data_IF_465257022292
#
_entry.id   IF_465257022292
#
_cell.length_a   1.000
_cell.length_b   1.000
_cell.length_c   1.000
_cell.angle_alpha   90.00
_cell.angle_beta   90.00
_cell.angle_gamma   90.00
#
_symmetry.space_group_name_H-M   'P 1'
#
loop_
_entity.id
_entity.type
_entity.pdbx_description
1 polymer ?
#
# COMPACT_ATOMS: atom_id res chain seq x y z
N UNK A 1 -31.79 -12.48 -7.70
CA UNK A 1 -30.82 -11.74 -6.83
C UNK A 1 -29.84 -11.38 -7.57
N UNK A 2 -29.22 -10.34 -8.07
CA UNK A 2 -27.77 -9.74 -8.59
C UNK A 2 -26.89 -10.11 -6.92
N UNK A 3 -25.62 -11.41 -7.92
CA UNK A 3 -24.69 -11.51 -7.28
C UNK A 3 -23.91 -10.34 -6.30
N UNK A 4 -23.34 -9.74 -4.67
CA UNK A 4 -22.88 -8.71 -4.33
C UNK A 4 -21.51 -9.21 -4.35
N UNK A 5 -20.42 -8.21 -4.71
CA UNK A 5 -19.30 -8.39 -4.68
C UNK A 5 -19.19 -6.88 -4.05
N UNK A 6 -18.07 -7.06 -2.82
CA UNK A 6 -18.31 -5.44 -1.70
C UNK A 6 -16.89 -5.55 -1.96
N UNK A 7 -15.87 -4.96 -2.12
CA UNK A 7 -14.32 -4.56 -2.14
C UNK A 7 -14.58 -3.06 -0.94
N UNK A 8 -13.50 -3.94 0.17
CA UNK A 8 -13.16 -2.58 1.28
C UNK A 8 -11.74 -2.00 0.60
N UNK A 9 -11.67 -0.67 0.86
CA UNK A 9 -10.50 0.22 0.46
C UNK A 9 -10.27 0.52 -1.03
N UNK A 10 -10.56 1.92 -1.07
CA UNK A 10 -10.32 2.30 -2.49
C UNK A 10 -8.93 2.83 -3.04
N UNK A 11 -7.84 2.08 -2.40
CA UNK A 11 -6.55 2.32 -2.79
C UNK A 11 -6.21 1.94 -4.19
N UNK A 12 -4.74 1.40 -4.33
CA UNK A 12 -4.08 1.03 -5.63
C UNK A 12 -5.06 -0.18 -6.16
N UNK A 13 -4.86 -1.17 -4.85
CA UNK A 13 -5.46 -2.30 -4.86
C UNK A 13 -7.04 -2.53 -5.18
N UNK A 14 -7.61 -1.73 -4.51
CA UNK A 14 -9.09 -2.63 -3.93
C UNK A 14 -10.05 -1.31 -5.89
N UNK A 15 -9.19 -0.30 -5.96
CA UNK A 15 -9.68 0.46 -6.90
C UNK A 15 -9.59 -0.14 -7.96
N UNK A 16 -8.64 -0.56 -8.90
CA UNK A 16 -8.26 -1.27 -9.63
C UNK A 16 -9.22 -2.48 -9.64
N UNK A 17 -9.26 -3.39 -8.40
CA UNK A 17 -9.96 -4.87 -8.37
C UNK A 17 -11.01 -4.08 -8.90
N UNK A 18 -12.22 -3.35 -8.02
CA UNK A 18 -12.99 -2.73 -8.92
C UNK A 18 -13.44 -2.34 -10.34
N UNK A 19 -12.59 -1.83 -10.65
CA UNK A 19 -12.08 -1.10 -12.39
C UNK A 19 -12.65 -2.79 -12.85
N UNK A 20 -12.09 -3.58 -12.92
CA UNK A 20 -11.59 -4.61 -13.07
C UNK A 20 -12.52 -5.92 -13.60
N UNK A 21 -13.27 -5.74 -12.15
CA UNK A 21 -14.48 -6.81 -12.08
C UNK A 21 -16.03 -5.93 -12.67
N UNK A 22 -15.54 -4.48 -13.03
CA UNK A 22 -17.29 -3.96 -13.51
C UNK A 22 -17.15 -4.15 -15.00
N UNK A 23 -15.82 -3.99 -15.62
CA UNK A 23 -15.46 -3.95 -16.52
C UNK A 23 -15.36 -5.69 -17.42
N UNK A 24 -15.17 -6.51 -16.89
CA UNK A 24 -15.38 -8.09 -16.70
C UNK A 24 -16.78 -9.03 -16.77
N UNK A 25 -17.10 -8.54 -16.11
CA UNK A 25 -18.98 -8.78 -15.50
C UNK A 25 -19.88 -8.45 -15.70
N UNK A 26 -20.68 -9.18 -15.98
CA UNK A 26 -22.40 -8.31 -16.50
C UNK A 26 -22.80 -7.67 -15.30
N UNK A 27 -23.15 -6.37 -15.41
CA UNK A 27 -23.72 -5.53 -14.38
C UNK A 27 -25.39 -6.06 -14.17
N UNK A 28 -26.11 -6.96 -15.24
CA UNK A 28 -27.48 -7.40 -14.66
C UNK A 28 -27.28 -8.61 -14.01
N UNK A 29 -25.86 -9.14 -13.33
CA UNK A 29 -26.21 -10.30 -12.88
C UNK A 29 -24.91 -10.16 -11.81
N UNK A 30 -24.29 -8.46 -11.65
CA UNK A 30 -23.36 -8.55 -10.92
C UNK A 30 -23.81 -6.78 -10.18
N UNK A 31 -23.21 -7.11 -8.87
CA UNK A 31 -23.69 -5.48 -8.11
C UNK A 31 -22.21 -5.45 -7.38
N UNK A 32 -21.83 -4.35 -7.94
CA UNK A 32 -20.10 -4.08 -7.52
C UNK A 32 -20.53 -2.99 -6.08
N UNK A 33 -20.35 -3.04 -4.90
CA UNK A 33 -19.98 -1.68 -3.94
C UNK A 33 -18.76 -1.92 -3.85
N UNK A 34 -17.69 -0.30 -3.81
CA UNK A 34 -16.52 0.27 -2.77
C UNK A 34 -16.93 0.88 -1.71
N UNK A 35 -16.29 0.60 -0.61
CA UNK A 35 -15.87 0.78 0.37
C UNK A 35 -15.06 1.77 0.82
N UNK A 36 -15.33 3.10 1.26
CA UNK A 36 -13.75 3.60 1.55
C UNK A 36 -14.01 4.83 2.38
N UNK A 37 -13.51 5.04 3.00
CA UNK A 37 -13.38 5.95 4.26
C UNK A 37 -13.05 7.59 3.86
N UNK A 38 -12.50 7.37 2.67
CA UNK A 38 -11.81 8.87 2.45
C UNK A 38 -12.77 9.04 0.88
N UNK A 39 -13.72 10.08 0.67
CA UNK A 39 -14.04 10.73 -0.74
C UNK A 39 -12.64 10.65 -1.85
N UNK A 40 -12.03 10.85 -1.01
CA UNK A 40 -10.58 11.16 -2.49
C UNK A 40 -9.63 9.70 -2.91
N UNK A 41 -9.54 9.85 -3.58
CA UNK A 41 -8.43 8.49 -4.02
C UNK A 41 -6.76 9.05 -3.23
N UNK A 42 -6.54 8.36 -2.85
CA UNK A 42 -4.87 8.74 -2.33
C UNK A 42 -4.01 8.57 -2.99
N UNK A 43 -3.05 9.14 -3.81
CA UNK A 43 -1.57 8.78 -4.43
C UNK A 43 -0.85 8.70 -3.35
N UNK A 44 -0.65 7.16 -2.45
CA UNK A 44 0.06 7.07 -1.34
C UNK A 44 1.52 6.74 -1.43
N UNK A 45 1.70 6.43 -2.82
CA UNK A 45 3.45 6.71 -3.68
C UNK A 45 4.05 7.93 -3.69
N UNK A 46 3.16 8.65 -3.53
CA UNK A 46 3.67 10.03 -3.11
C UNK A 46 3.40 10.83 -2.28
N UNK A 47 2.90 10.15 -0.93
CA UNK A 47 2.56 11.22 0.43
C UNK A 47 3.75 11.66 0.65
N UNK A 48 4.86 10.84 0.48
CA UNK A 48 6.45 12.05 1.04
C UNK A 48 6.55 13.37 0.42
N UNK A 49 5.67 13.55 -0.64
CA UNK A 49 6.07 14.51 -1.84
C UNK A 49 4.76 15.53 -1.24
N UNK A 50 3.78 15.04 -0.97
CA UNK A 50 2.65 15.71 -0.41
C UNK A 50 3.14 16.44 0.83
N UNK A 51 4.26 15.87 2.37
CA UNK A 51 4.88 16.27 2.87
C UNK A 51 5.75 17.28 3.09
N UNK A 52 6.20 16.95 1.88
CA UNK A 52 7.35 18.07 1.77
C UNK A 52 7.36 19.69 1.28
N UNK A 53 5.76 19.46 0.56
CA UNK A 53 5.37 20.68 0.53
C UNK A 53 4.61 20.47 -1.41
N UNK A 54 4.63 19.79 -1.70
CA UNK A 54 4.12 19.35 -3.17
C UNK A 54 2.66 19.16 -3.37
N UNK A 55 1.77 20.00 -4.16
CA UNK A 55 0.32 19.75 -4.79
C UNK A 55 0.09 18.41 -5.48
N UNK A 56 -0.28 17.36 -4.95
CA UNK A 56 -0.94 16.28 -6.03
C UNK A 56 -2.46 16.59 -6.13
N UNK A 57 -2.79 16.49 -7.11
CA UNK A 57 -4.24 17.48 -7.91
C UNK A 57 -5.17 15.10 -7.16
N UNK A 58 -6.05 16.09 -6.32
CA UNK A 58 -7.13 15.07 -5.79
C UNK A 58 -7.84 14.58 -6.75
N UNK A 59 -7.82 13.25 -6.58
CA UNK A 59 -9.12 12.73 -7.13
C UNK A 59 -9.95 12.10 -6.92
N UNK A 60 -11.42 12.94 -6.52
CA UNK A 60 -12.78 12.44 -6.28
C UNK A 60 -13.09 10.47 -6.87
N UNK A 61 -13.50 10.00 -5.89
CA UNK A 61 -13.76 8.81 -6.09
C UNK A 61 -14.61 8.27 -6.62
N UNK A 62 -15.74 9.41 -6.53
CA UNK A 62 -16.82 9.68 -6.90
C UNK A 62 -17.16 9.90 -8.72
N UNK A 63 -15.69 10.71 -9.29
CA UNK A 63 -15.63 10.62 -10.51
C UNK A 63 -14.93 9.52 -10.85
N UNK A 64 -14.21 9.13 -10.39
CA UNK A 64 -13.32 7.65 -10.71
C UNK A 64 -14.73 6.99 -11.28
N UNK A 65 -15.62 6.72 -10.62
CA UNK A 65 -16.35 5.38 -10.64
C UNK A 65 -17.64 5.92 -11.11
N UNK A 66 -17.76 7.11 -11.62
CA UNK A 66 -18.36 7.74 -12.25
C UNK A 66 -18.89 6.70 -14.03
N UNK A 67 -20.25 6.47 -14.35
CA UNK A 67 -20.35 5.70 -15.51
C UNK A 67 -19.81 4.14 -15.48
N UNK A 68 -19.26 3.76 -14.42
CA UNK A 68 -18.55 2.10 -14.64
C UNK A 68 -19.77 1.57 -14.02
N UNK A 69 -21.22 1.85 -13.54
CA UNK A 69 -22.14 1.10 -12.53
C UNK A 69 -21.29 0.35 -11.24
N UNK A 70 -20.25 0.77 -10.16
CA UNK A 70 -19.69 0.52 -9.60
C UNK A 70 -20.36 1.34 -8.09
N UNK A 71 -20.65 1.25 -7.25
CA UNK A 71 -21.35 1.96 -6.01
C UNK A 71 -20.03 2.00 -5.04
N UNK A 72 -20.33 3.77 -4.71
CA UNK A 72 -19.29 3.70 -4.03
C UNK A 72 -20.06 4.56 -2.71
N UNK A 73 -20.14 3.87 -1.76
CA UNK A 73 -19.86 3.59 0.07
C UNK A 73 -19.02 4.82 0.96
N UNK A 74 -19.25 5.55 1.13
CA UNK A 74 -18.12 6.75 1.97
C UNK A 74 -18.51 6.31 3.22
N UNK A 75 -17.74 4.96 4.03
CA UNK A 75 -17.79 4.76 5.18
C UNK A 75 -16.85 4.09 5.76
N UNK A 76 -16.36 4.32 7.01
CA UNK A 76 -15.09 3.26 7.78
C UNK A 76 -15.48 2.33 7.98
N UNK A 77 -14.64 1.18 7.73
CA UNK A 77 -15.04 -0.38 8.13
C UNK A 77 -14.66 -0.31 9.37
N UNK A 78 -15.85 -0.60 10.26
CA UNK A 78 -15.42 -0.96 11.61
C UNK A 78 -15.44 -2.44 12.25
N UNK A 79 -16.15 -3.48 11.23
CA UNK A 79 -16.36 -4.99 11.67
C UNK A 79 -16.30 -5.99 9.80
N UNK A 80 -15.91 -6.85 10.53
CA UNK A 80 -16.32 -7.96 9.62
C UNK A 80 -16.99 -9.41 10.00
N UNK A 81 -18.02 -9.83 9.85
CA UNK A 81 -18.83 -11.39 9.79
C UNK A 81 -18.69 -11.87 8.65
N UNK A 82 -17.65 -12.76 8.69
CA UNK A 82 -17.61 -13.83 7.30
C UNK A 82 -18.43 -15.09 7.70
N UNK A 83 -18.95 -15.30 8.84
CA UNK A 83 -19.87 -16.40 8.59
C UNK A 83 -21.84 -16.37 8.21
N UNK A 84 -21.75 -14.63 8.56
CA UNK A 84 -23.47 -14.24 8.10
C UNK A 84 -22.59 -13.67 6.70
N UNK A 85 -22.00 -13.24 6.18
CA UNK A 85 -21.09 -12.89 4.65
C UNK A 85 -21.51 -10.86 4.63
N UNK A 86 -21.21 -10.39 6.21
CA UNK A 86 -21.65 -8.86 6.44
C UNK A 86 -20.66 -8.10 6.42
N UNK A 87 -20.75 -6.93 5.99
CA UNK A 87 -19.56 -5.92 6.56
C UNK A 87 -20.33 -4.48 7.90
N UNK A 88 -19.61 -4.64 8.55
CA UNK A 88 -20.05 -3.39 9.57
C UNK A 88 -19.55 -2.08 9.08
N UNK A 89 -19.66 -1.19 8.93
CA UNK A 89 -19.64 0.46 8.68
C UNK A 89 -19.84 1.57 9.44
N UNK A 90 -19.35 2.72 9.16
CA UNK A 90 -19.73 3.88 10.00
C UNK A 90 -19.79 4.77 9.02
N UNK A 91 -20.96 5.25 8.60
CA UNK A 91 -20.16 6.47 7.60
C UNK A 91 -21.40 7.66 8.18
N UNK A 92 -21.31 9.01 6.82
CA UNK A 92 -22.46 10.14 7.59
C UNK A 92 -23.56 9.85 8.53
N UNK A 93 -24.00 8.80 7.90
CA UNK A 93 -25.79 8.52 8.19
C UNK A 93 -25.79 7.26 9.84
N UNK A 94 -24.57 7.02 9.76
CA UNK A 94 -24.34 6.84 10.98
C UNK A 94 -23.59 4.91 11.20
N UNK A 95 -24.10 3.93 11.91
CA UNK A 95 -23.79 2.70 11.52
C UNK A 95 -24.50 2.08 10.99
N UNK A 96 -24.51 0.58 9.67
CA UNK A 96 -24.63 0.29 8.99
C UNK A 96 -23.95 -1.05 8.55
N UNK A 97 -24.57 -1.99 8.35
CA UNK A 97 -24.50 -3.01 7.57
C UNK A 97 -24.48 -3.76 6.20
N UNK A 98 -23.66 -3.88 5.12
CA UNK A 98 -23.53 -4.38 3.80
C UNK A 98 -23.06 -6.38 3.82
N UNK A 99 -24.70 -6.49 3.29
CA UNK A 99 -24.08 -8.09 2.90
C UNK A 99 -23.51 -8.11 1.59
N UNK A 100 -22.85 -9.38 1.41
CA UNK A 100 -21.93 -9.40 0.33
C UNK A 100 -21.95 -11.12 0.01
N UNK A 101 -22.02 -11.55 -1.12
CA UNK A 101 -21.93 -12.76 -2.02
C UNK A 101 -20.07 -13.52 -1.89
N UNK A 102 -19.34 -12.05 -2.37
CA UNK A 102 -17.79 -12.44 -2.46
C UNK A 102 -17.51 -11.04 -1.91
N UNK A 103 -16.44 -11.22 -1.01
CA UNK A 103 -15.44 -10.00 -0.53
C UNK A 103 -14.37 -9.85 -0.99
N UNK A 104 -13.76 -8.62 -1.79
CA UNK A 104 -13.07 -8.37 -1.58
C UNK A 104 -11.38 -7.58 -0.39
N UNK A 105 -11.16 -7.81 0.28
CA UNK A 105 -10.08 -7.30 1.38
C UNK A 105 -9.17 -6.64 1.04
N UNK A 106 -9.29 -5.56 0.70
CA UNK A 106 -8.23 -4.45 0.54
C UNK A 106 -8.03 -2.70 1.00
N UNK A 107 -7.71 -2.98 2.02
CA UNK A 107 -8.00 -1.67 3.49
C UNK A 107 -5.98 -1.72 3.89
N UNK A 108 -6.02 -1.98 2.91
CA UNK A 108 -3.71 -1.72 2.77
C UNK A 108 -3.58 -1.97 4.55
N UNK A 109 -2.59 -0.63 4.69
CA UNK A 109 -1.56 -0.40 5.59
C UNK A 109 -1.74 0.92 6.26
N UNK A 110 -1.39 0.97 7.29
CA UNK A 110 -0.76 1.80 8.29
C UNK A 110 0.50 1.71 8.41
N UNK A 111 1.11 3.27 9.02
CA UNK A 111 2.29 2.74 9.86
C UNK A 111 2.37 2.23 11.00
N UNK A 112 3.43 0.97 11.11
CA UNK A 112 3.62 0.47 12.46
C UNK A 112 4.53 1.04 13.46
N UNK A 113 3.81 0.90 14.59
CA UNK A 113 4.26 1.65 15.96
C UNK A 113 5.11 0.48 16.32
N UNK A 114 5.44 -0.60 16.86
CA UNK A 114 5.95 -1.88 17.05
C UNK A 114 5.99 -1.75 18.57
N UNK A 115 5.05 -0.85 19.35
CA UNK A 115 5.13 -0.83 20.41
C UNK A 115 6.11 0.25 21.25
N UNK A 116 6.98 1.04 20.60
CA UNK A 116 7.66 2.16 20.89
C UNK A 116 7.12 3.20 21.33
N UNK A 117 7.03 3.51 22.58
CA UNK A 117 6.69 4.54 23.21
C UNK A 117 6.37 5.75 22.59
N UNK A 118 5.67 6.49 22.34
CA UNK A 118 6.03 8.34 21.90
C UNK A 118 5.54 8.35 20.68
N UNK A 119 5.28 6.85 19.98
CA UNK A 119 4.92 7.11 18.06
C UNK A 119 4.17 7.76 18.23
N UNK A 120 3.33 7.36 18.81
CA UNK A 120 1.59 7.51 18.45
C UNK A 120 1.75 9.20 18.88
N UNK A 121 2.03 9.59 19.53
CA UNK A 121 2.34 10.87 19.96
C UNK A 121 3.26 12.29 19.72
N UNK A 122 4.24 11.68 19.46
CA UNK A 122 5.02 12.82 18.86
C UNK A 122 5.45 12.44 17.82
N UNK A 123 5.48 11.25 16.85
CA UNK A 123 5.86 11.18 15.30
C UNK A 123 4.86 11.53 14.42
N UNK A 124 5.18 11.79 13.28
CA UNK A 124 4.75 11.80 12.00
C UNK A 124 5.08 10.53 11.23
N UNK A 125 3.85 10.55 10.17
CA UNK A 125 4.12 9.14 9.42
C UNK A 125 3.96 9.86 7.87
N UNK A 126 3.84 9.17 7.07
CA UNK A 126 3.30 9.49 5.50
C UNK A 126 2.69 8.24 4.96
N UNK A 127 1.84 7.61 6.18
CA UNK A 127 1.13 6.51 5.07
C UNK A 127 -0.19 6.86 4.82
N UNK A 128 -0.97 7.92 5.02
CA UNK A 128 -2.68 8.81 5.18
C UNK A 128 -2.53 10.12 4.45
N UNK A 129 -2.97 10.21 3.70
CA UNK A 129 -3.22 11.72 3.63
C UNK A 129 -3.26 12.58 4.52
N UNK A 130 -3.98 12.37 5.69
CA UNK A 130 -3.90 13.95 6.91
C UNK A 130 -2.92 13.45 7.91
N UNK A 131 -1.78 12.37 7.53
CA UNK A 131 -0.96 12.33 8.30
C UNK A 131 0.09 13.09 7.58
N UNK A 132 0.09 12.92 6.47
CA UNK A 132 1.38 13.54 5.79
C UNK A 132 1.18 15.42 5.29
N UNK A 133 -0.26 15.33 5.46
CA UNK A 133 -0.65 17.26 5.42
C UNK A 133 -0.56 17.80 6.88
N UNK A 134 -0.47 16.76 8.00
CA UNK A 134 0.00 16.95 9.47
C UNK A 134 1.32 17.52 9.53
N UNK A 135 2.00 16.74 8.88
CA UNK A 135 3.20 16.96 8.81
C UNK A 135 3.94 17.48 7.82
N UNK A 136 3.30 18.07 6.72
CA UNK A 136 3.94 19.39 5.78
C UNK A 136 3.53 20.79 6.81
N UNK A 137 2.22 20.75 7.49
CA UNK A 137 2.07 21.98 8.24
C UNK A 137 3.05 21.99 9.37
N UNK A 138 3.38 21.07 10.23
CA UNK A 138 4.78 21.49 11.14
C UNK A 138 6.01 21.26 10.37
N UNK A 139 6.30 21.21 9.25
CA UNK A 139 7.37 21.58 8.57
C UNK A 139 7.63 22.73 8.01
N UNK A 140 6.53 23.63 7.97
CA UNK A 140 5.64 25.02 7.36
C UNK A 140 6.42 25.66 8.48
N UNK A 141 5.56 25.72 9.78
CA UNK A 141 5.92 25.91 10.84
C UNK A 141 7.46 26.09 11.85
N UNK A 142 7.97 24.89 11.36
CA UNK A 142 9.26 25.09 11.63
C UNK A 142 10.51 25.93 11.37
N UNK A 143 10.22 26.37 10.19
CA UNK A 143 10.85 27.25 9.41
C UNK A 143 12.69 26.88 9.03
N UNK A 144 13.74 27.83 8.83
CA UNK A 144 14.68 28.16 8.59
C UNK A 144 15.38 27.24 9.69
N UNK A 145 16.63 25.98 9.43
CA UNK A 145 17.25 25.94 11.15
C UNK A 145 16.54 24.83 11.26
N UNK A 146 15.41 24.43 11.34
CA UNK A 146 14.63 23.02 11.77
C UNK A 146 15.41 21.91 11.03
N UNK A 147 15.51 20.58 12.23
CA UNK A 147 15.80 19.60 12.62
C UNK A 147 14.74 18.41 12.24
N UNK A 148 14.45 17.97 11.70
CA UNK A 148 13.78 16.68 11.13
C UNK A 148 14.66 15.29 11.37
N UNK A 149 14.23 14.48 12.26
CA UNK A 149 15.01 13.04 12.12
C UNK A 149 13.43 11.62 11.26
N UNK A 150 14.40 11.19 10.28
CA UNK A 150 13.58 10.33 9.76
C UNK A 150 13.67 8.76 10.74
N UNK A 151 13.06 7.81 11.32
CA UNK A 151 13.06 6.46 11.56
C UNK A 151 12.94 5.42 10.65
N UNK A 152 13.95 5.28 9.97
CA UNK A 152 13.67 3.76 9.39
C UNK A 152 14.77 3.94 7.45
N UNK A 153 15.17 3.10 7.32
CA UNK A 153 16.03 2.55 6.54
C UNK A 153 15.24 1.89 5.19
N UNK A 154 14.00 1.60 5.16
CA UNK A 154 12.99 1.33 4.27
C UNK A 154 12.67 2.25 2.86
N UNK A 155 12.54 1.85 2.13
CA UNK A 155 11.89 2.77 0.82
C UNK A 155 11.73 3.83 1.08
N UNK A 156 10.30 3.75 1.66
CA UNK A 156 9.49 5.04 2.09
C UNK A 156 10.72 5.86 3.04
N UNK A 157 11.29 5.70 4.10
CA UNK A 157 12.12 6.70 4.67
C UNK A 157 12.97 6.87 3.89
N UNK A 158 14.15 6.30 3.05
CA UNK A 158 14.89 6.87 2.43
C UNK A 158 14.22 7.81 1.21
N UNK A 159 12.84 7.41 0.91
CA UNK A 159 12.39 8.73 0.15
C UNK A 159 11.96 9.83 0.93
N UNK A 160 11.44 9.51 2.08
CA UNK A 160 11.05 10.87 2.50
C UNK A 160 12.37 11.51 3.09
N UNK A 161 13.47 11.16 3.46
CA UNK A 161 14.48 11.73 3.91
C UNK A 161 14.90 12.67 2.93
N UNK A 162 15.45 12.12 1.39
CA UNK A 162 15.74 12.83 0.42
C UNK A 162 14.71 13.92 -0.19
N UNK A 163 13.84 13.57 -0.24
CA UNK A 163 12.94 14.64 -0.73
C UNK A 163 12.36 15.92 0.23
N UNK A 164 12.69 15.60 1.62
CA UNK A 164 12.71 16.64 2.39
C UNK A 164 13.75 17.34 2.30
N UNK A 165 14.54 16.68 2.71
CA UNK A 165 16.66 17.59 1.72
C UNK A 165 16.22 18.36 0.73
N UNK A 166 15.98 17.77 -0.66
CA UNK A 166 16.02 18.44 -1.55
C UNK A 166 14.87 19.80 -1.84
N UNK A 167 13.98 19.45 -1.23
CA UNK A 167 12.82 20.37 -1.41
C UNK A 167 12.70 21.25 -0.59
N UNK A 168 13.33 21.18 0.95
CA UNK A 168 13.05 22.13 2.17
C UNK A 168 14.78 21.98 2.45
N UNK A 169 15.84 22.71 1.66
CA UNK A 169 16.86 23.17 1.91
C UNK A 169 17.64 23.33 3.12
N UNK A 170 16.78 24.44 3.61
CA UNK A 170 17.07 24.77 5.28
C UNK A 170 16.80 24.04 6.35
N UNK A 171 16.01 22.93 6.13
CA UNK A 171 15.94 21.66 7.39
C UNK A 171 17.45 21.18 7.24
N UNK A 172 17.85 20.76 8.49
CA UNK A 172 18.60 19.90 9.15
C UNK A 172 17.83 18.51 8.88
N UNK A 173 18.43 17.52 8.05
CA UNK A 173 17.52 16.15 7.55
C UNK A 173 18.70 15.08 7.95
N UNK A 174 18.32 14.05 9.34
CA UNK A 174 18.54 12.66 9.27
C UNK A 174 18.11 11.74 9.20
N UNK A 175 18.45 10.57 8.72
CA UNK A 175 17.98 9.28 8.85
C UNK A 175 18.89 8.26 10.25
N UNK A 176 17.66 7.69 10.78
CA UNK A 176 18.25 6.73 11.80
C UNK A 176 17.81 4.98 11.46
N UNK A 177 19.00 4.71 11.06
CA UNK A 177 18.83 3.07 10.06
C UNK A 177 18.99 1.92 11.33
N UNK A 178 18.27 1.17 11.85
CA UNK A 178 18.49 0.40 12.88
C UNK A 178 20.08 -1.01 11.85
N UNK A 179 20.01 -0.92 10.86
CA UNK A 179 21.16 -1.55 9.85
C UNK A 179 22.23 -0.22 9.16
N UNK A 180 22.48 -0.79 8.50
CA UNK A 180 23.26 -0.16 7.02
C UNK A 180 22.47 0.18 6.09
N UNK A 181 22.32 1.23 6.17
CA UNK A 181 21.80 2.59 4.73
C UNK A 181 22.12 1.71 3.58
N UNK A 182 20.91 1.03 3.09
CA UNK A 182 20.85 0.05 1.98
C UNK A 182 21.76 -0.85 1.31
N UNK A 183 21.72 -1.98 3.07
CA UNK A 183 22.18 -2.95 3.08
C UNK A 183 21.92 -4.21 1.77
N UNK A 184 20.76 -3.94 1.86
CA UNK A 184 19.56 -4.90 0.81
C UNK A 184 19.95 -4.35 -0.85
N UNK A 185 20.64 -3.55 -1.24
CA UNK A 185 20.75 -3.10 -2.58
C UNK A 185 22.20 -3.49 -2.91
N UNK A 186 22.24 -3.46 -4.34
CA UNK A 186 23.79 -3.90 -4.78
C UNK A 186 24.84 -3.14 -4.52
N UNK A 187 26.16 -3.25 -4.19
CA UNK A 187 27.40 -2.60 -4.06
C UNK A 187 27.42 -1.64 -4.52
N UNK A 188 26.85 -1.15 -6.07
CA UNK A 188 26.82 -0.42 -7.07
C UNK A 188 25.94 0.71 -6.35
N UNK A 189 24.46 -0.47 -6.16
CA UNK A 189 23.30 0.88 -5.88
C UNK A 189 23.38 1.55 -4.40
N UNK A 190 23.78 0.91 -3.64
CA UNK A 190 24.67 1.46 -1.91
C UNK A 190 25.31 2.46 -1.99
N UNK A 191 26.14 2.09 -3.02
CA UNK A 191 27.46 3.45 -3.16
C UNK A 191 26.90 4.95 -3.61
N UNK A 192 25.59 4.34 -5.06
CA UNK A 192 24.72 5.72 -5.16
C UNK A 192 23.75 6.03 -4.50
N UNK A 193 23.12 5.89 -3.42
CA UNK A 193 22.54 5.33 -2.33
C UNK A 193 23.49 6.77 -1.56
N UNK A 194 24.43 6.08 -1.35
CA UNK A 194 25.01 6.95 -0.01
C UNK A 194 25.71 8.76 -1.10
N UNK A 195 26.04 8.71 -2.01
CA UNK A 195 26.48 9.67 -2.86
C UNK A 195 25.57 10.80 -2.80
N UNK A 196 24.21 10.09 -2.75
CA UNK A 196 22.76 11.19 -3.15
C UNK A 196 22.82 11.05 -1.31
N UNK A 197 22.92 10.67 -0.71
CA UNK A 197 22.81 10.90 0.67
C UNK A 197 23.73 12.05 0.44
N UNK A 198 24.88 11.97 0.92
CA UNK A 198 26.08 13.04 1.11
C UNK A 198 25.88 14.23 -0.22
N UNK A 199 25.63 14.45 -1.18
CA UNK A 199 24.79 15.46 -2.12
C UNK A 199 23.64 16.09 -1.55
N UNK A 200 22.80 15.33 -0.82
CA UNK A 200 21.61 16.33 -0.27
C UNK A 200 21.86 17.00 0.97
N UNK A 201 22.90 16.54 1.65
CA UNK A 201 23.37 16.70 3.35
C UNK A 201 22.32 15.77 4.43
N UNK A 202 21.82 14.77 3.84
CA UNK A 202 21.37 14.14 4.95
C UNK A 202 22.49 13.14 5.84
N UNK A 203 21.81 13.16 7.03
CA UNK A 203 22.79 12.81 8.39
C UNK A 203 22.49 11.34 8.47
N UNK A 204 23.08 10.32 8.23
CA UNK A 204 22.68 8.93 8.58
C UNK A 204 23.56 8.58 9.52
N UNK A 205 22.58 8.07 11.18
CA UNK A 205 22.58 6.95 12.11
C UNK A 205 22.79 5.91 11.69
N UNK A 206 23.67 4.93 11.37
CA UNK A 206 23.15 3.44 11.11
C UNK A 206 23.52 2.82 12.51
N UNK A 207 22.86 1.50 12.06
CA UNK A 207 22.84 0.56 13.42
C UNK A 207 22.07 1.10 15.08
N UNK A 208 21.54 2.13 14.62
CA UNK A 208 20.34 2.66 15.79
C UNK A 208 19.35 2.32 15.84
N UNK A 209 19.03 1.56 16.79
CA UNK A 209 17.98 1.10 17.06
C UNK A 209 17.12 2.60 18.17
N UNK A 210 16.51 2.88 17.39
CA UNK A 210 15.34 3.61 18.63
C UNK A 210 14.24 3.20 19.53
N UNK A 211 14.68 3.28 20.90
CA UNK A 211 13.81 2.66 21.71
C UNK A 211 12.39 3.53 22.04
N UNK A 212 12.39 4.69 22.21
CA UNK A 212 11.10 5.87 22.02
C UNK A 212 11.54 7.05 21.26
N UNK A 213 10.47 7.92 21.45
CA UNK A 213 10.52 8.81 20.33
C UNK A 213 9.81 10.00 21.67
N UNK A 214 10.11 11.20 21.58
CA UNK A 214 9.88 12.30 22.94
C UNK A 214 9.67 13.10 21.99
N UNK A 215 8.75 14.76 22.58
CA UNK A 215 9.05 15.80 21.95
C UNK A 215 10.12 16.45 21.21
N UNK A 216 11.14 16.21 21.88
CA UNK A 216 12.72 16.85 21.46
C UNK A 216 13.43 16.30 20.47
N UNK A 217 12.66 14.35 20.09
CA UNK A 217 13.50 13.65 19.18
C UNK A 217 13.22 12.67 19.86
N UNK A 218 14.18 11.50 19.38
CA UNK A 218 14.12 9.96 19.44
C UNK A 218 15.34 9.31 20.72
N UNK A 219 15.04 8.52 21.25
CA UNK A 219 15.76 7.92 22.49
C UNK A 219 16.38 6.63 21.66
N UNK A 220 17.58 6.09 21.71
CA UNK A 220 17.97 5.07 21.51
C UNK A 220 18.12 3.67 22.07
N UNK A 221 17.99 2.70 21.87
CA UNK A 221 18.08 1.53 22.61
C UNK A 221 19.57 1.24 23.78
N UNK A 222 20.70 2.09 23.33
CA UNK A 222 21.71 2.40 24.27
C UNK A 222 21.54 3.95 24.99
N UNK A 223 20.51 4.27 25.23
CA UNK A 223 19.60 5.70 25.94
C UNK A 223 20.30 6.62 25.14
N UNK A 224 21.39 6.52 24.17
CA UNK A 224 21.64 7.98 23.26
C UNK A 224 20.61 9.04 22.78
N UNK A 225 20.46 10.59 22.68
CA UNK A 225 19.05 11.03 22.41
C UNK A 225 20.06 11.52 21.01
N UNK A 226 18.59 11.44 19.73
CA UNK A 226 19.13 11.76 18.73
C UNK A 226 18.11 13.27 18.52
N UNK A 227 18.57 14.21 19.02
CA UNK A 227 17.53 15.51 19.09
C UNK A 227 17.10 15.99 17.61
N UNK A 228 15.64 16.38 17.66
CA UNK A 228 14.92 16.20 16.21
C UNK A 228 13.58 17.26 16.87
N UNK A 229 13.27 18.13 16.03
CA UNK A 229 12.21 19.45 16.31
C UNK A 229 10.60 18.54 15.74
N UNK A 230 11.32 17.60 15.02
CA UNK A 230 10.14 17.09 13.94
C UNK A 230 10.51 15.49 13.63
N UNK A 231 9.91 14.39 14.61
CA UNK A 231 10.68 13.09 14.14
C UNK A 231 9.21 12.32 13.25
N UNK A 232 9.61 12.02 11.88
CA UNK A 232 9.13 11.09 11.39
C UNK A 232 9.09 9.92 10.82
N UNK A 233 8.19 9.25 11.75
CA UNK A 233 8.29 7.17 11.91
C UNK A 233 8.05 6.80 10.31
N UNK A 234 8.76 5.66 9.83
CA UNK A 234 8.83 5.04 8.94
C UNK A 234 9.62 3.40 8.82
N UNK A 235 9.29 3.25 9.48
CA UNK A 235 9.80 1.72 10.22
C UNK A 235 8.98 0.88 10.28
N UNK A 236 8.13 0.52 9.08
CA UNK A 236 7.35 -0.56 8.41
C UNK A 236 6.02 -0.28 8.42
N UNK A 237 5.18 -1.23 8.05
CA UNK A 237 3.79 -1.02 7.84
C UNK A 237 2.80 -2.18 8.75
N UNK A 238 2.20 -1.79 9.31
CA UNK A 238 0.92 -2.68 9.81
C UNK A 238 -0.32 -2.86 8.94
N UNK A 239 -1.01 -3.80 9.11
CA UNK A 239 -2.86 -4.07 8.59
C UNK A 239 -3.70 -3.91 9.70
N UNK A 240 -4.59 -3.33 9.12
CA UNK A 240 -6.00 -3.03 10.41
C UNK A 240 -6.47 -4.98 10.65
N UNK A 241 -6.22 -5.04 12.11
CA UNK A 241 -6.87 -6.02 13.20
C UNK A 241 -8.35 -6.51 12.72
N UNK A 242 -8.77 -5.93 11.86
CA UNK A 242 -10.42 -6.32 11.71
C UNK A 242 -10.37 -7.98 11.48
N UNK A 243 -9.61 -7.95 10.30
CA UNK A 243 -9.49 -9.45 9.39
C UNK A 243 -9.22 -10.61 10.87
N UNK A 244 -7.99 -10.28 11.73
CA UNK A 244 -7.73 -11.25 12.86
C UNK A 244 -9.53 -10.95 13.79
N UNK A 245 -10.15 -9.99 14.02
CA UNK A 245 -11.08 -9.93 14.88
C UNK A 245 -12.31 -10.78 14.81
N UNK A 246 -12.52 -11.10 13.40
CA UNK A 246 -13.39 -11.77 12.04
C UNK A 246 -13.34 -12.58 12.75
N UNK A 247 -11.72 -13.70 12.70
CA UNK A 247 -11.24 -15.14 12.70
C UNK A 247 -11.10 -15.35 11.42
N UNK A 248 -10.66 -14.60 10.37
CA UNK A 248 -9.81 -14.87 9.41
C UNK A 248 -8.55 -15.56 9.93
N UNK A 249 -7.70 -16.41 9.16
CA UNK A 249 -6.73 -17.23 9.28
C UNK A 249 -5.69 -15.66 8.89
N UNK A 250 -4.83 -15.32 10.07
CA UNK A 250 -4.16 -14.50 9.60
C UNK A 250 -2.33 -15.00 10.32
N UNK A 251 -1.48 -14.52 9.03
CA UNK A 251 -0.09 -14.42 9.38
C UNK A 251 0.61 -13.53 10.53
N UNK A 252 1.65 -13.93 11.19
CA UNK A 252 2.11 -13.10 12.36
C UNK A 252 2.16 -11.42 12.53
N UNK A 253 2.71 -11.31 10.97
CA UNK A 253 1.71 -9.54 10.48
C UNK A 253 0.71 -9.41 10.32
N UNK A 254 -0.14 -10.02 11.26
CA UNK A 254 -1.48 -9.48 10.99
C UNK A 254 -2.30 -9.92 9.35
N UNK A 255 -1.55 -9.87 8.57
CA UNK A 255 -2.00 -10.50 6.79
C UNK A 255 -2.88 -11.52 6.78
N UNK A 256 -4.17 -11.51 5.85
CA UNK A 256 -5.38 -12.50 5.58
C UNK A 256 -3.62 -13.41 5.25
N UNK A 257 -4.10 -14.53 5.72
CA UNK A 257 -3.04 -16.20 4.75
C UNK A 257 -4.23 -16.02 3.81
N UNK A 258 -4.08 -16.65 2.27
CA UNK A 258 -4.40 -16.52 0.92
C UNK A 258 -3.65 -17.98 0.26
N UNK A 259 -4.56 -18.38 -0.21
CA UNK A 259 -4.48 -19.79 -1.30
C UNK A 259 -3.13 -19.05 -2.66
N UNK A 260 -3.07 -19.89 -3.35
CA UNK A 260 -2.57 -18.97 -5.00
C UNK A 260 -3.59 -18.24 -6.30
N UNK A 261 -5.07 -18.57 -5.65
CA UNK A 261 -6.08 -17.87 -6.07
C UNK A 261 -6.38 -16.60 -5.60
N UNK A 262 -5.60 -15.72 -4.60
CA UNK A 262 -5.26 -15.01 -3.41
C UNK A 262 -7.03 -14.92 -2.30
N UNK A 263 -7.68 -15.85 -2.18
CA UNK A 263 -8.66 -16.76 -1.49
C UNK A 263 -8.48 -16.41 -0.10
N UNK A 264 -8.93 -16.39 0.59
CA UNK A 264 -8.89 -16.65 1.86
C UNK A 264 -8.17 -18.32 2.28
N UNK A 265 -7.93 -19.17 2.86
CA UNK A 265 -7.74 -20.13 3.80
C UNK A 265 -8.98 -20.55 4.69
N UNK A 266 -9.22 -19.80 5.20
CA UNK A 266 -10.24 -19.87 6.39
C UNK A 266 -11.78 -19.43 5.80
N UNK A 267 -11.59 -18.88 4.78
CA UNK A 267 -13.44 -18.31 4.08
C UNK A 267 -13.37 -18.35 2.99
N UNK A 268 -13.92 -19.21 2.00
CA UNK A 268 -14.12 -19.23 0.73
C UNK A 268 -14.77 -17.71 -0.28
N UNK A 269 -15.45 -17.32 1.01
CA UNK A 269 -16.25 -15.87 0.06
C UNK A 269 -15.33 -14.60 -0.16
N UNK A 270 -14.09 -14.66 0.92
CA UNK A 270 -13.33 -13.76 1.14
C UNK A 270 -12.49 -14.03 0.14
N UNK A 271 -11.56 -12.56 -0.41
CA UNK A 271 -10.52 -12.71 -0.97
C UNK A 271 -9.30 -11.30 -0.47
N UNK A 272 -8.08 -11.70 -0.71
CA UNK A 272 -7.65 -10.24 -0.01
C UNK A 272 -6.44 -10.03 -0.97
N UNK A 273 -6.15 -7.87 -1.44
CA UNK A 273 -5.33 -8.04 -2.48
C UNK A 273 -4.68 -6.79 -1.42
N UNK A 274 -3.61 -6.68 -2.03
CA UNK A 274 -2.68 -5.90 -1.67
C UNK A 274 -1.81 -5.90 -0.79
N UNK A 275 -1.64 -4.68 0.37
CA UNK A 275 -0.53 -4.86 1.75
C UNK A 275 -1.30 -5.95 2.61
N UNK A 276 -2.84 -5.82 2.40
CA UNK A 276 -3.29 -6.70 3.76
C UNK A 276 -3.21 -8.08 3.40
N UNK A 277 -2.70 -9.05 2.02
CA UNK A 277 -2.59 -10.23 1.78
C UNK A 277 -1.22 -11.04 2.38
N UNK A 278 -1.32 -11.99 2.70
CA UNK A 278 -0.33 -12.68 2.88
C UNK A 278 -0.03 -13.85 1.89
N UNK A 279 0.18 -13.29 1.12
CA UNK A 279 0.45 -14.16 -0.54
C UNK A 279 2.22 -14.62 -1.06
N UNK A 280 2.18 -15.74 -1.04
CA UNK A 280 3.61 -16.20 -1.19
C UNK A 280 4.01 -15.95 -2.61
N UNK A 281 5.13 -15.54 -2.97
CA UNK A 281 5.22 -15.14 -4.67
C UNK A 281 6.16 -16.90 -5.13
N UNK A 282 6.20 -16.49 -6.15
CA UNK A 282 6.77 -17.90 -6.92
C UNK A 282 8.32 -18.45 -6.38
N UNK A 283 8.99 -17.63 -5.47
CA UNK A 283 10.16 -17.92 -4.78
C UNK A 283 9.58 -18.46 -3.56
N UNK A 284 8.53 -18.74 -3.49
CA UNK A 284 8.54 -19.36 -1.69
C UNK A 284 8.38 -18.26 -0.87
N UNK A 285 8.35 -17.15 -1.49
CA UNK A 285 8.34 -16.37 -0.04
C UNK A 285 7.24 -14.74 0.01
N UNK A 286 7.16 -14.86 1.07
CA UNK A 286 6.07 -13.87 1.04
C UNK A 286 6.42 -12.39 0.54
N UNK A 287 5.31 -12.06 -0.33
CA UNK A 287 5.62 -11.03 -1.46
C UNK A 287 5.18 -9.81 -0.14
N UNK A 288 6.46 -8.44 -0.59
CA UNK A 288 6.50 -7.43 0.58
C UNK A 288 5.46 -6.74 0.64
N UNK A 289 5.04 -5.81 1.59
CA UNK A 289 3.87 -4.77 0.95
C UNK A 289 4.49 -3.67 0.67
N UNK A 290 3.61 -3.47 -0.58
CA UNK A 290 4.13 -2.39 -1.94
C UNK A 290 3.02 -2.36 -2.92
N UNK A 291 2.82 -1.35 -3.30
CA UNK A 291 2.20 -1.30 -5.02
C UNK A 291 2.77 -2.11 -5.80
N UNK A 292 3.70 -2.39 -6.03
CA UNK A 292 3.91 -2.94 -7.10
C UNK A 292 3.11 -5.17 -6.67
N UNK A 293 3.48 -5.69 -5.22
CA UNK A 293 2.73 -6.40 -4.46
C UNK A 293 1.36 -6.15 -4.63
N UNK A 294 0.94 -5.52 -4.57
CA UNK A 294 -0.52 -4.68 -5.09
C UNK A 294 -1.10 -4.93 -5.96
N UNK A 295 -0.58 -4.45 -7.11
CA UNK A 295 -0.69 -4.92 -8.74
C UNK A 295 -1.00 -6.15 -9.27
N UNK A 296 0.26 -6.94 -8.35
CA UNK A 296 -0.23 -8.70 -8.61
C UNK A 296 -0.86 -9.09 -8.16
N UNK A 297 -1.02 -8.79 -6.82
CA UNK A 297 -2.18 -9.54 -5.89
C UNK A 297 -3.71 -9.05 -6.22
N UNK A 298 -3.86 -8.09 -6.86
CA UNK A 298 -5.28 -7.97 -7.23
C UNK A 298 -5.29 -8.42 -8.72
N UNK A 299 -5.06 -8.27 -9.60
CA UNK A 299 -5.09 -8.99 -10.68
C UNK A 299 -5.21 -10.78 -10.62
N UNK A 300 -4.91 -11.17 -10.12
CA UNK A 300 -4.57 -12.88 -9.08
C UNK A 300 -6.00 -12.92 -8.49
N UNK A 301 -6.27 -12.18 -7.58
CA UNK A 301 -7.75 -12.04 -6.69
C UNK A 301 -8.88 -11.20 -7.93
N UNK A 302 -8.90 -10.91 -8.78
CA UNK A 302 -9.65 -10.26 -9.66
C UNK A 302 -9.82 -11.30 -10.80
N UNK A 303 -8.70 -12.25 -11.26
CA UNK A 303 -8.77 -13.03 -12.36
C UNK A 303 -9.77 -14.44 -11.29
N UNK A 304 -9.19 -14.54 -10.23
CA UNK A 304 -9.53 -15.89 -9.73
C UNK A 304 -11.26 -15.55 -9.18
N UNK A 305 -11.86 -14.53 -8.76
CA UNK A 305 -13.09 -14.06 -8.51
C UNK A 305 -14.02 -13.92 -10.01
N UNK A 306 -13.31 -13.66 -10.78
CA UNK A 306 -14.12 -13.86 -11.99
C UNK A 306 -14.74 -14.67 -12.77
N UNK A 307 -13.38 -15.77 -12.60
CA UNK A 307 -13.05 -17.33 -12.80
C UNK A 307 -14.16 -18.24 -12.41
N UNK A 308 -14.06 -17.97 -11.13
CA UNK A 308 -15.30 -18.62 -10.11
C UNK A 308 -16.70 -18.18 -10.61
N UNK A 309 -17.08 -16.69 -10.86
CA UNK A 309 -18.13 -16.59 -11.09
C UNK A 309 -18.54 -17.01 -12.14
N UNK A 310 -18.10 -17.12 -13.62
CA UNK A 310 -18.25 -17.22 -14.64
C UNK A 310 -17.71 -18.56 -15.16
N UNK A 311 -17.46 -19.97 -14.11
CA UNK A 311 -17.31 -21.27 -14.32
C UNK A 311 -15.90 -21.41 -15.66
N UNK A 312 -14.42 -20.40 -15.59
CA UNK A 312 -13.30 -20.29 -16.09
C UNK A 312 -12.56 -21.12 -15.18
N UNK A 313 -11.52 -21.25 -15.98
CA UNK A 313 -10.07 -21.14 -14.99
C UNK A 313 -9.64 -20.31 -14.56
N UNK A 314 -8.95 -20.27 -13.46
CA UNK A 314 -8.33 -19.38 -12.34
C UNK A 314 -6.79 -19.24 -13.08
N UNK A 315 -6.96 -18.13 -14.06
CA UNK A 315 -5.55 -17.71 -14.52
C UNK A 315 -4.43 -17.56 -13.92
N UNK A 316 -3.37 -18.11 -13.80
CA UNK A 316 -2.06 -17.90 -13.31
C UNK A 316 -1.48 -16.85 -13.63
N UNK A 317 -1.71 -16.00 -12.46
CA UNK A 317 -0.47 -14.67 -12.61
C UNK A 317 0.57 -15.01 -11.77
N UNK A 318 1.76 -15.13 -12.27
CA UNK A 318 3.24 -14.86 -11.74
C UNK A 318 3.27 -14.08 -10.61
N UNK A 319 3.45 -14.52 -9.29
CA UNK A 319 3.11 -13.29 -8.41
C UNK A 319 4.69 -13.43 -8.04
N UNK A 320 5.80 -12.26 -9.23
CA UNK A 320 7.16 -12.05 -9.03
C UNK A 320 7.18 -10.99 -8.89
N UNK A 321 7.91 -10.89 -7.94
CA UNK A 321 8.47 -9.26 -7.63
C UNK A 321 10.08 -9.37 -8.43
N UNK A 322 9.97 -8.19 -9.18
CA UNK A 322 10.87 -7.65 -9.87
C UNK A 322 11.91 -7.01 -9.47
N UNK A 323 11.48 -6.14 -8.60
CA UNK A 323 12.58 -5.21 -7.65
C UNK A 323 11.91 -4.23 -7.51
N UNK A 324 12.96 -2.89 -7.00
CA UNK A 324 12.50 -1.96 -5.79
C UNK A 324 13.33 -0.72 -6.87
N UNK A 325 11.86 0.19 -6.83
CA UNK A 325 12.31 1.89 -7.57
C UNK A 325 12.62 2.58 -6.00
N UNK A 326 13.14 3.57 -5.95
CA UNK A 326 13.53 4.73 -4.85
C UNK A 326 13.88 5.74 -5.24
N UNK A 327 13.37 6.64 -5.15
CA UNK A 327 13.59 7.94 -5.25
C UNK A 327 14.35 8.71 -3.88
N UNK A 328 15.24 9.30 -4.65
CA UNK A 328 16.48 10.35 -4.44
C UNK A 328 16.16 11.52 -4.78
N UNK A 329 15.20 12.27 -3.94
CA UNK A 329 15.07 13.28 -4.30
C UNK A 329 13.76 13.31 -5.82
N UNK A 330 13.69 14.80 -6.12
CA UNK A 330 12.93 14.80 -7.51
C UNK A 330 13.95 14.32 -9.18
N UNK A 331 15.16 14.46 -8.68
CA UNK A 331 15.52 14.16 -10.24
C UNK A 331 16.95 13.15 -10.14
N UNK A 332 17.09 12.10 -8.70
CA UNK A 332 17.88 10.85 -9.10
C UNK A 332 16.62 9.92 -8.00
N UNK A 333 17.19 8.64 -8.74
CA UNK A 333 16.26 7.29 -8.45
C UNK A 333 17.36 6.06 -8.53
N UNK A 334 16.73 5.15 -7.56
CA UNK A 334 17.63 3.65 -8.38
C UNK A 334 16.38 2.84 -8.36
N UNK A 335 16.91 2.09 -9.64
CA UNK A 335 15.57 1.37 -9.86
C UNK A 335 16.67 -0.28 -9.74
N UNK A 336 16.31 -0.58 -8.48
CA UNK A 336 17.39 -2.22 -8.43
C UNK A 336 16.44 -3.69 -8.62
N UNK A 337 16.91 -4.29 -9.52
CA UNK A 337 15.81 -5.80 -9.99
C UNK A 337 16.64 -6.50 -8.92
N UNK A 338 15.56 -7.45 -8.78
CA UNK A 338 16.11 -8.87 -7.68
C UNK A 338 15.89 -10.22 -8.52
N UNK A 339 16.62 -10.74 -8.05
CA UNK A 339 16.84 -12.18 -8.70
C UNK A 339 15.06 -13.13 -8.00
N UNK A 340 15.16 -14.43 -8.45
CA UNK A 340 13.96 -15.44 -8.15
C UNK A 340 14.34 -15.13 -6.26
N UNK A 341 15.62 -15.30 -5.66
CA UNK A 341 15.31 -15.23 -4.41
C UNK A 341 15.53 -14.10 -3.56
N UNK A 342 14.50 -12.83 -4.52
CA UNK A 342 14.16 -11.79 -4.09
C UNK A 342 15.82 -10.91 -3.46
N UNK A 343 16.77 -11.18 -3.81
CA UNK A 343 18.23 -10.82 -3.68
C UNK A 343 18.56 -9.65 -4.93
N UNK A 344 19.21 -8.84 -4.66
CA UNK A 344 19.62 -7.51 -5.34
C UNK A 344 21.00 -8.17 -6.34
N UNK A 345 20.21 -8.12 -7.54
CA UNK A 345 21.29 -8.31 -9.19
C UNK A 345 22.24 -7.11 -8.53
N UNK A 346 23.27 -7.54 -9.36
CA UNK A 346 24.35 -6.64 -9.45
C UNK A 346 24.35 -5.31 -10.21
N UNK A 347 23.21 -5.41 -11.42
CA UNK A 347 23.01 -4.22 -12.29
C UNK A 347 21.85 -3.64 -11.44
N UNK A 348 21.73 -1.99 -11.56
CA UNK A 348 20.29 -1.09 -11.53
C UNK A 348 20.89 0.26 -12.06
N UNK A 349 19.19 0.64 -12.53
CA UNK A 349 19.23 1.49 -12.95
C UNK A 349 19.45 2.95 -12.07
N UNK A 350 19.86 4.03 -12.43
CA UNK A 350 20.40 5.06 -11.06
C UNK A 350 20.11 6.64 -12.20
N UNK A 351 20.26 7.20 -11.39
CA UNK A 351 19.95 8.99 -11.53
C UNK A 351 18.62 9.39 -12.42
N UNK A 352 19.07 10.22 -13.41
CA UNK A 352 17.48 10.92 -14.14
C UNK A 352 17.01 9.89 -15.19
N UNK A 353 17.16 8.97 -15.53
CA UNK A 353 17.14 8.08 -16.26
C UNK A 353 15.97 6.92 -15.27
N UNK A 354 16.38 6.76 -14.15
CA UNK A 354 15.72 6.24 -13.12
C UNK A 354 14.35 7.12 -12.68
N UNK A 355 14.79 8.25 -12.33
CA UNK A 355 13.75 9.10 -12.17
C UNK A 355 12.91 9.30 -12.80
N UNK A 356 12.87 9.44 -14.34
CA UNK A 356 12.00 9.93 -15.28
C UNK A 356 11.30 8.23 -15.26
N UNK A 357 11.96 7.38 -15.40
CA UNK A 357 10.81 6.03 -15.65
C UNK A 357 9.80 6.00 -14.12
N UNK A 358 10.68 6.25 -13.05
CA UNK A 358 10.17 6.19 -11.94
C UNK A 358 7.93 7.17 -12.04
N UNK A 359 8.79 8.13 -12.09
CA UNK A 359 8.21 9.37 -12.93
C UNK A 359 7.13 9.04 -13.50
N UNK A 360 7.11 8.29 -14.64
CA UNK A 360 6.21 7.54 -15.70
C UNK A 360 5.30 6.40 -15.32
N UNK A 361 5.57 5.74 -13.93
CA UNK A 361 4.88 4.36 -13.60
C UNK A 361 4.05 4.93 -12.92
N UNK A 362 4.45 6.07 -11.98
CA UNK A 362 3.79 6.69 -11.08
C UNK A 362 2.45 7.62 -11.85
N UNK A 363 2.40 8.12 -12.94
CA UNK A 363 1.70 8.44 -13.66
C UNK A 363 0.66 7.75 -14.55
N UNK A 364 1.30 6.40 -14.86
CA UNK A 364 0.54 5.73 -15.27
C UNK A 364 -0.21 4.96 -14.69
N UNK A 365 0.15 4.54 -13.07
CA UNK A 365 -1.03 4.11 -12.01
C UNK A 365 -2.06 4.86 -11.78
N UNK A 366 -1.87 6.16 -11.76
CA UNK A 366 -2.38 7.23 -11.31
C UNK A 366 -3.92 7.59 -12.71
N UNK A 367 -2.90 7.09 -13.89
CA UNK A 367 -3.88 7.60 -14.49
C UNK A 367 -4.85 6.46 -15.22
N UNK A 368 -4.43 5.38 -14.47
CA UNK A 368 -4.92 3.65 -14.49
C UNK A 368 -6.33 3.53 -13.70
N UNK A 369 -5.92 4.68 -12.15
CA UNK A 369 -7.25 4.46 -11.48
C UNK A 369 -8.27 5.49 -12.00
N UNK A 370 -7.75 6.56 -12.73
CA UNK A 370 -8.63 7.59 -13.65
C UNK A 370 -9.49 7.04 -14.43
N UNK A 371 -9.27 5.85 -14.65
CA UNK A 371 -9.71 4.90 -16.22
C UNK A 371 -10.04 3.53 -15.23
N UNK A 372 -10.93 3.39 -14.46
CA UNK A 372 -10.80 1.65 -13.85
C UNK A 372 -11.22 0.93 -14.64
N UNK A 373 -11.90 0.94 -15.78
CA UNK A 373 -12.70 0.08 -17.11
C UNK A 373 -11.86 0.57 -18.07
N UNK A 374 -10.70 0.98 -18.15
CA UNK A 374 -9.96 0.62 -19.31
C UNK A 374 -8.87 -0.41 -19.53
N UNK A 375 -9.52 -1.29 -20.88
CA UNK A 375 -8.63 -2.29 -21.02
C UNK A 375 -9.56 -3.43 -21.65
N UNK A 376 -8.82 -4.69 -21.96
CA UNK A 376 -9.56 -5.60 -22.96
C UNK A 376 -9.58 -6.68 -21.60
N UNK A 377 -10.62 -7.65 -22.11
CA UNK A 377 -12.08 -7.59 -22.77
C UNK A 377 -12.87 -6.92 -22.55
N UNK A 378 -13.50 -6.17 -23.81
CA UNK A 378 -14.77 -5.03 -24.02
C UNK A 378 -15.92 -6.21 -23.20
N UNK A 379 -16.23 -7.66 -24.13
CA UNK A 379 -17.04 -8.01 -23.29
C UNK A 379 -17.39 -8.13 -22.43
N UNK A 380 -18.53 -8.28 -21.14
CA UNK A 380 -18.94 -8.48 -19.82
C UNK A 380 -19.47 -9.90 -20.18
N UNK A 381 -18.96 -10.79 -19.24
CA UNK A 381 -19.59 -11.84 -18.86
C UNK A 381 -20.49 -12.21 -18.33
N UNK A 382 -21.37 -13.06 -18.34
CA UNK A 382 -22.87 -13.46 -17.54
C UNK A 382 -22.21 -14.40 -16.14
N UNK A 383 -22.51 -14.66 -15.03
CA UNK A 383 -22.83 -15.54 -14.16
C UNK A 383 -23.25 -17.22 -14.83
N UNK A 384 -22.39 -17.65 -14.47
CA UNK A 384 -22.79 -19.46 -14.64
C UNK A 384 -23.97 -19.68 -13.56
N UNK A 385 -24.99 -20.09 -13.92
CA UNK A 385 -25.79 -20.83 -12.57
C UNK A 385 -25.43 -21.54 -11.83
N UNK A 386 -24.34 -22.14 -12.26
CA UNK A 386 -24.20 -23.79 -11.45
C UNK A 386 -23.41 -22.83 -10.13
N UNK A 387 -22.36 -21.16 -10.65
CA UNK A 387 -21.46 -21.06 -9.60
C UNK A 387 -22.10 -20.92 -8.13
N UNK A 388 -23.35 -20.30 -8.32
CA UNK A 388 -24.08 -19.93 -6.80
C UNK A 388 -24.42 -21.21 -6.03
N UNK A 389 -24.08 -22.60 -6.62
CA UNK A 389 -24.60 -23.21 -5.44
C UNK A 389 -23.10 -24.44 -5.52
N UNK A 390 -22.34 -24.02 -5.75
CA UNK A 390 -20.59 -24.66 -5.64
C UNK A 390 -20.77 -24.39 -3.96
N UNK A 391 -20.80 -24.88 -2.88
CA UNK A 391 -20.52 -25.31 -1.73
C UNK A 391 -19.11 -26.41 -2.26
N UNK A 392 -17.82 -25.82 -1.60
CA UNK A 392 -16.53 -26.38 -1.71
C UNK A 392 -16.49 -27.68 -2.48
N UNK A 393 -16.32 -28.51 -3.72
CA UNK A 393 -15.41 -30.09 -4.07
C UNK A 393 -13.97 -29.42 -4.04
N UNK A 394 -13.61 -29.76 -2.67
CA UNK A 394 -12.33 -29.91 -3.00
C UNK A 394 -11.61 -31.06 -3.29
N UNK A 395 -10.93 -31.08 -4.83
CA UNK A 395 -10.50 -32.03 -5.31
C UNK A 395 -9.16 -33.44 -4.26
N UNK A 396 -9.66 -33.88 -4.67
CA UNK A 396 -8.56 -35.29 -3.65
C UNK A 396 -7.96 -35.05 -4.26
#
# INVERSE_FOLDING_TARGET
MKHRIVVLGAGYAGAFAAGNLARRLSPADTEITVVNASPDFVERMRLHQVAAGQDIARRKLADVFAGTGIRLRLARVTGLDPERGTVAVTGEDGPGELPYDTLLYALGSSAAHHGVPGVAEYAFDVTGLGSALRLRERLDDLGEGGSVLVVGEGLTGIETATELAESRPGLSVALAARGELGAWLSPKARRHLREAFDRLGVTVHEHTAVAAVEQAGAVTADGTVLPAEVTVWSAGFAVHPIASAAGLEVAATGQIVVDESMRSVSHPDVYAAGDCAYAIGENGRPLPMSCASAGLTNMQATGAIIARLTGDEVPATGLKYVGNHISLGRRDAIFQMVDDEARSKSWHLGGRKAARLKSGILRSAGWSIAHPTFGLPKRRRRLDPASGRAGVRVAA
#
